data_IF_678655264766
#
_entry.id   IF_678655264766
#
_cell.length_a   1.000
_cell.length_b   1.000
_cell.length_c   1.000
_cell.angle_alpha   90.00
_cell.angle_beta   90.00
_cell.angle_gamma   90.00
#
_symmetry.space_group_name_H-M   'P 1'
#
loop_
_entity.id
_entity.type
_entity.pdbx_description
1 polymer ?
#
# COMPACT_ATOMS: atom_id res chain seq x y z
N UNK A 1 83.19 -10.04 24.62
CA UNK A 1 82.01 -10.33 25.56
C UNK A 1 81.05 -9.74 24.77
N UNK A 2 80.01 -10.60 24.37
CA UNK A 2 78.63 -10.31 23.37
C UNK A 2 77.22 -10.08 24.54
N UNK A 3 77.10 -8.82 24.55
CA UNK A 3 76.32 -8.32 25.09
C UNK A 3 74.83 -8.38 24.40
N UNK A 4 74.22 -9.51 24.96
CA UNK A 4 72.48 -9.49 25.11
C UNK A 4 71.82 -9.04 23.45
N UNK A 5 71.71 -9.89 22.80
CA UNK A 5 70.36 -9.94 21.69
C UNK A 5 69.13 -10.21 22.03
N UNK A 6 68.68 -8.53 22.73
CA UNK A 6 67.27 -8.28 23.36
C UNK A 6 66.09 -7.92 22.64
N UNK A 7 66.84 -7.15 21.37
CA UNK A 7 65.80 -6.37 20.54
C UNK A 7 65.40 -7.18 19.52
N UNK A 8 65.92 -8.53 19.37
CA UNK A 8 64.94 -9.25 17.93
C UNK A 8 63.96 -9.92 17.99
N UNK A 9 63.74 -10.69 19.87
CA UNK A 9 62.44 -11.47 19.95
C UNK A 9 61.39 -10.43 19.90
N UNK A 10 61.56 -9.09 20.57
CA UNK A 10 60.69 -8.34 20.71
C UNK A 10 60.52 -7.06 19.44
N UNK A 11 61.19 -7.21 18.41
CA UNK A 11 60.87 -6.96 17.42
C UNK A 11 59.66 -8.01 16.73
N UNK A 12 60.42 -9.07 16.79
CA UNK A 12 59.65 -9.93 15.95
C UNK A 12 58.18 -10.74 16.10
N UNK A 13 58.14 -10.18 17.94
CA UNK A 13 56.67 -10.08 18.48
C UNK A 13 55.87 -8.91 18.51
N UNK A 14 56.52 -7.25 17.68
CA UNK A 14 55.72 -6.41 17.56
C UNK A 14 55.26 -6.34 15.92
N UNK A 15 56.13 -6.91 15.24
CA UNK A 15 55.69 -7.29 13.89
C UNK A 15 54.94 -8.55 13.75
N UNK A 16 54.68 -9.79 14.65
CA UNK A 16 53.45 -10.19 14.30
C UNK A 16 52.22 -9.89 15.11
N UNK A 17 52.28 -8.69 16.08
CA UNK A 17 51.49 -8.16 16.60
C UNK A 17 50.73 -7.18 15.77
N UNK A 18 51.45 -6.33 14.69
CA UNK A 18 51.40 -5.89 13.98
C UNK A 18 50.88 -6.86 12.60
N UNK A 19 51.22 -7.53 12.38
CA UNK A 19 50.82 -8.52 11.18
C UNK A 19 49.16 -9.12 11.44
N UNK A 20 48.94 -9.06 12.56
CA UNK A 20 47.50 -9.66 13.16
C UNK A 20 46.60 -8.83 13.25
N UNK A 21 46.98 -7.63 13.69
CA UNK A 21 46.08 -6.41 13.73
C UNK A 21 45.56 -5.94 11.88
N UNK A 22 46.69 -6.37 10.96
CA UNK A 22 46.27 -5.87 10.02
C UNK A 22 45.80 -6.65 9.25
N UNK A 23 45.70 -8.50 9.30
CA UNK A 23 44.70 -9.49 9.41
C UNK A 23 42.94 -9.00 9.72
N UNK A 24 43.17 -8.69 11.19
CA UNK A 24 41.59 -8.10 11.90
C UNK A 24 40.73 -6.88 10.76
N UNK A 25 41.85 -5.72 10.65
CA UNK A 25 41.47 -4.53 10.01
C UNK A 25 41.03 -4.98 8.50
N UNK A 26 41.49 -5.56 7.84
CA UNK A 26 41.45 -6.30 6.58
C UNK A 26 39.91 -7.14 6.49
N UNK A 27 39.73 -8.24 7.67
CA UNK A 27 38.19 -8.81 7.40
C UNK A 27 37.18 -7.68 7.95
N UNK A 28 37.60 -7.45 8.32
CA UNK A 28 36.48 -5.90 9.35
C UNK A 28 36.09 -5.08 7.82
N UNK A 29 37.18 -4.66 6.93
CA UNK A 29 37.28 -4.07 6.18
C UNK A 29 36.31 -4.37 5.04
N UNK A 30 36.32 -5.67 4.75
CA UNK A 30 35.63 -6.42 3.76
C UNK A 30 34.14 -6.79 4.40
N UNK A 31 34.07 -7.15 5.55
CA UNK A 31 32.92 -6.59 5.98
C UNK A 31 31.80 -5.36 5.83
N UNK A 32 32.57 -4.52 6.44
CA UNK A 32 31.86 -3.10 6.53
C UNK A 32 31.67 -2.82 4.66
N UNK A 33 32.31 -3.24 3.72
CA UNK A 33 32.60 -2.90 2.39
C UNK A 33 31.04 -3.52 2.24
N UNK A 34 31.02 -5.07 2.49
CA UNK A 34 30.06 -5.69 2.08
C UNK A 34 28.60 -4.94 2.79
N UNK A 35 28.49 -4.93 3.97
CA UNK A 35 27.26 -4.70 4.34
C UNK A 35 26.94 -3.26 3.71
N UNK A 36 28.00 -2.41 4.04
CA UNK A 36 27.54 -0.72 3.20
C UNK A 36 27.37 -1.34 1.42
N UNK A 37 27.54 -1.86 0.48
CA UNK A 37 27.51 -1.81 -0.43
C UNK A 37 25.86 -2.58 -0.26
N UNK A 38 25.71 -3.33 0.15
CA UNK A 38 24.02 -3.33 0.01
C UNK A 38 23.45 -2.93 0.93
N UNK A 39 23.69 -1.99 1.76
CA UNK A 39 22.97 -0.89 2.40
C UNK A 39 22.44 0.49 0.82
N UNK A 40 23.68 0.63 0.13
CA UNK A 40 23.70 1.43 -1.18
C UNK A 40 22.14 0.82 -1.84
N UNK A 41 22.51 -0.26 -2.06
CA UNK A 41 21.89 -0.90 -3.46
C UNK A 41 19.96 -1.00 -2.69
N UNK A 42 20.27 -1.06 -1.33
CA UNK A 42 18.54 -1.69 -1.19
C UNK A 42 18.01 0.34 -0.90
N UNK A 43 18.91 1.08 -0.37
CA UNK A 43 18.17 2.32 -0.54
C UNK A 43 17.89 2.76 -1.93
N UNK A 44 18.81 2.36 -3.07
CA UNK A 44 18.28 3.10 -4.43
C UNK A 44 17.33 2.04 -4.57
N UNK A 45 16.91 0.87 -4.66
CA UNK A 45 16.24 -0.32 -4.84
C UNK A 45 14.83 0.26 -4.28
N UNK A 46 14.83 1.00 -2.61
CA UNK A 46 13.93 1.64 -1.92
C UNK A 46 13.21 2.73 -2.60
N UNK A 47 14.15 3.15 -3.19
CA UNK A 47 13.97 4.97 -3.86
C UNK A 47 13.20 4.78 -5.19
N UNK A 48 13.81 3.89 -5.64
CA UNK A 48 13.52 3.30 -7.15
C UNK A 48 11.92 3.06 -6.82
N UNK A 49 11.80 1.81 -6.28
CA UNK A 49 9.92 1.99 -6.13
C UNK A 49 9.32 2.76 -5.32
N UNK A 50 9.65 3.27 -4.81
CA UNK A 50 9.08 4.71 -4.42
C UNK A 50 8.46 5.61 -6.02
N UNK A 51 9.57 6.09 -6.29
CA UNK A 51 9.35 6.54 -8.05
C UNK A 51 8.38 6.06 -8.76
N UNK A 52 8.90 4.84 -9.08
CA UNK A 52 7.98 4.17 -10.28
C UNK A 52 6.87 3.41 -9.69
N UNK A 53 6.38 3.05 -8.68
CA UNK A 53 5.18 2.40 -7.95
C UNK A 53 4.70 3.23 -6.94
N UNK A 54 4.90 3.73 -6.30
CA UNK A 54 4.41 4.25 -5.25
C UNK A 54 3.59 5.48 -5.50
N UNK A 55 4.65 6.36 -5.88
CA UNK A 55 3.82 8.01 -6.16
C UNK A 55 2.52 7.72 -7.30
N UNK A 56 2.74 6.45 -8.63
CA UNK A 56 1.42 6.73 -9.41
C UNK A 56 0.44 5.64 -8.66
N UNK A 57 0.55 4.85 -7.67
CA UNK A 57 -0.34 4.44 -7.33
C UNK A 57 -1.51 5.19 -6.16
N UNK A 58 -0.91 6.30 -5.53
CA UNK A 58 -0.84 7.35 -4.55
C UNK A 58 -1.91 8.34 -5.18
N UNK A 59 -1.13 8.94 -6.62
CA UNK A 59 -2.02 9.83 -7.31
C UNK A 59 -3.21 9.18 -7.74
N UNK A 60 -3.49 7.96 -7.96
CA UNK A 60 -4.80 7.22 -8.73
C UNK A 60 -5.56 7.01 -7.44
N UNK A 61 -4.98 6.30 -6.65
CA UNK A 61 -6.14 6.47 -5.29
C UNK A 61 -6.46 7.85 -4.56
N UNK A 62 -5.76 9.05 -5.16
CA UNK A 62 -6.37 10.45 -4.70
C UNK A 62 -7.40 10.88 -5.92
N UNK A 63 -7.28 10.29 -6.65
CA UNK A 63 -8.19 10.81 -7.52
C UNK A 63 -9.56 9.88 -7.57
N UNK A 64 -9.54 8.59 -6.96
CA UNK A 64 -10.59 8.20 -6.51
C UNK A 64 -10.99 8.22 -5.41
N UNK A 65 -10.79 8.73 -4.48
CA UNK A 65 -10.63 9.19 -2.98
C UNK A 65 -11.59 10.99 -3.20
N UNK A 66 -11.10 11.56 -3.84
CA UNK A 66 -11.70 12.79 -4.07
C UNK A 66 -13.09 12.50 -4.58
N UNK A 67 -13.10 11.49 -5.93
CA UNK A 67 -14.82 11.44 -6.16
C UNK A 67 -15.71 10.36 -4.64
N UNK A 68 -14.64 9.45 -3.94
CA UNK A 68 -15.64 9.03 -2.64
C UNK A 68 -16.25 10.12 -2.05
N UNK A 69 -15.25 10.89 -1.62
CA UNK A 69 -15.60 12.09 -1.06
C UNK A 69 -16.27 13.19 -1.44
N UNK A 70 -17.02 13.25 -2.74
CA UNK A 70 -17.60 14.74 -3.32
C UNK A 70 -16.49 15.47 -3.52
N UNK A 71 -15.36 15.72 -3.22
CA UNK A 71 -14.65 16.41 -3.40
C UNK A 71 -13.83 17.22 -2.37
N UNK A 72 -14.23 16.31 -1.08
CA UNK A 72 -13.90 16.76 0.46
C UNK A 72 -12.17 16.65 0.39
N UNK A 73 -11.32 16.18 0.06
CA UNK A 73 -10.12 15.79 -0.56
C UNK A 73 -10.09 16.29 -1.83
N UNK A 74 -8.63 16.30 -2.09
CA UNK A 74 -8.56 17.03 -3.64
C UNK A 74 -7.08 15.27 -3.92
N UNK A 75 -6.57 15.51 -3.12
CA UNK A 75 -5.30 14.29 -3.24
C UNK A 75 -5.02 13.99 -2.09
N UNK A 76 -4.11 12.82 -2.27
CA UNK A 76 -3.22 12.38 -0.65
C UNK A 76 -1.49 12.58 -0.94
N UNK A 77 -0.94 12.49 -0.09
CA UNK A 77 0.16 13.12 -0.10
C UNK A 77 0.89 12.09 1.48
N UNK A 78 2.12 12.23 1.03
CA UNK A 78 2.97 11.64 2.49
C UNK A 78 3.69 12.72 3.02
N UNK A 79 3.05 12.54 4.54
CA UNK A 79 3.72 13.44 5.30
C UNK A 79 4.97 13.09 6.27
N UNK A 80 5.94 13.71 6.58
CA UNK A 80 7.09 12.68 7.08
C UNK A 80 7.22 13.73 8.42
N UNK A 81 7.39 12.25 9.47
CA UNK A 81 7.25 12.56 11.08
C UNK A 81 8.85 12.85 11.50
N UNK A 82 9.01 13.59 12.87
CA UNK A 82 10.47 14.21 13.48
C UNK A 82 11.50 12.57 13.25
N UNK A 83 11.32 11.56 12.82
CA UNK A 83 12.07 10.24 12.54
C UNK A 83 11.89 10.24 10.66
N UNK A 84 11.44 11.00 10.19
CA UNK A 84 11.87 10.78 8.50
C UNK A 84 11.21 9.27 8.01
N UNK A 85 9.93 8.99 9.15
CA UNK A 85 8.44 8.09 8.74
C UNK A 85 7.38 8.78 7.68
N UNK A 86 7.17 8.17 6.68
CA UNK A 86 5.94 8.65 5.95
C UNK A 86 4.73 8.26 6.33
N UNK A 87 4.08 9.12 6.49
CA UNK A 87 2.90 9.13 7.23
C UNK A 87 1.79 9.47 6.25
N UNK A 88 0.54 8.50 5.27
CA UNK A 88 -0.34 9.00 4.23
C UNK A 88 -1.45 10.37 5.29
N UNK A 89 -1.60 11.18 4.22
CA UNK A 89 -2.25 12.43 4.68
C UNK A 89 -3.42 12.58 3.28
N UNK A 90 -4.59 12.82 3.56
CA UNK A 90 -5.66 13.14 2.58
C UNK A 90 -5.29 14.70 2.57
N UNK A 91 -5.37 15.69 1.58
CA UNK A 91 -5.33 16.77 0.99
C UNK A 91 -6.20 17.72 0.80
N UNK A 92 -7.03 18.51 1.66
CA UNK A 92 -8.23 19.44 1.56
C UNK A 92 -8.20 20.63 0.33
N UNK A 93 -9.25 20.72 -0.05
CA UNK A 93 -9.27 21.98 -0.78
C UNK A 93 -8.35 23.18 -0.49
N UNK A 94 -8.54 23.85 0.63
CA UNK A 94 -7.95 24.85 1.01
C UNK A 94 -6.62 24.59 1.27
N UNK A 95 -5.87 23.27 0.64
CA UNK A 95 -4.49 22.88 0.56
C UNK A 95 -4.09 22.16 2.95
N UNK A 96 -5.42 22.09 3.28
CA UNK A 96 -4.85 21.45 4.47
C UNK A 96 -4.65 20.13 4.70
N UNK A 97 -3.79 19.42 4.96
CA UNK A 97 -3.30 18.11 5.00
C UNK A 97 -3.53 17.48 6.56
N UNK A 98 -4.85 16.58 6.33
CA UNK A 98 -5.43 15.73 7.29
C UNK A 98 -4.93 14.19 8.07
N UNK A 99 -4.07 13.75 8.59
CA UNK A 99 -3.78 12.65 8.90
C UNK A 99 -4.40 11.45 8.48
N UNK A 100 -4.25 10.47 8.19
CA UNK A 100 -4.95 8.87 8.11
C UNK A 100 -5.95 8.97 10.07
N UNK A 101 -4.99 9.12 11.05
CA UNK A 101 -5.77 9.47 12.35
C UNK A 101 -6.97 10.32 12.22
N UNK A 102 -6.94 11.60 11.54
CA UNK A 102 -7.59 12.53 11.82
C UNK A 102 -8.65 12.51 11.02
N UNK A 103 -9.22 11.77 9.57
CA UNK A 103 -10.08 11.08 9.07
C UNK A 103 -11.22 11.01 10.02
N UNK A 104 -12.87 11.22 9.53
CA UNK A 104 -13.84 10.55 9.93
C UNK A 104 -14.03 8.85 9.60
N UNK A 105 -14.15 7.77 10.54
CA UNK A 105 -13.95 6.31 9.92
C UNK A 105 -14.54 6.38 8.54
N UNK A 106 -15.88 6.90 8.01
CA UNK A 106 -16.27 6.68 7.09
C UNK A 106 -15.60 7.46 5.24
N UNK A 107 -14.37 8.43 6.10
CA UNK A 107 -13.49 8.85 5.36
C UNK A 107 -12.56 7.86 5.23
N UNK A 108 -12.07 7.31 6.42
CA UNK A 108 -10.37 5.95 6.63
C UNK A 108 -11.20 5.05 5.35
N UNK A 109 -12.86 4.62 5.60
CA UNK A 109 -12.85 3.35 4.84
C UNK A 109 -12.84 3.83 3.28
N UNK A 110 -13.23 4.83 2.85
CA UNK A 110 -13.09 5.44 1.32
C UNK A 110 -11.93 5.62 0.91
N UNK A 111 -11.12 5.75 1.96
CA UNK A 111 -9.21 6.29 1.52
C UNK A 111 -8.82 4.49 1.39
N UNK A 112 -9.10 3.65 1.91
CA UNK A 112 -8.47 2.31 1.75
C UNK A 112 -9.37 1.39 0.75
N UNK A 113 -10.59 1.78 0.44
CA UNK A 113 -11.49 0.92 -0.88
C UNK A 113 -10.63 2.24 -2.25
N UNK A 114 -10.59 3.26 -2.25
CA UNK A 114 -9.51 4.08 -3.22
C UNK A 114 -8.54 3.46 -3.42
N UNK A 115 -7.26 3.02 -2.16
CA UNK A 115 -6.03 2.55 -2.55
C UNK A 115 -6.66 1.35 -2.96
N UNK A 116 -7.18 -0.01 -2.65
CA UNK A 116 -7.75 -1.08 -2.80
C UNK A 116 -7.76 -1.19 -4.63
N UNK A 117 -9.05 0.14 -4.99
CA UNK A 117 -9.08 0.15 -6.50
C UNK A 117 -8.07 0.67 -7.63
N UNK A 118 -7.37 1.05 -6.98
CA UNK A 118 -6.20 1.75 -7.57
C UNK A 118 -4.71 0.63 -7.71
N UNK A 119 -4.43 -0.05 -6.76
CA UNK A 119 -3.83 -1.29 -6.95
C UNK A 119 -4.67 -2.28 -7.48
N UNK A 120 -5.70 -2.85 -7.42
CA UNK A 120 -6.39 -3.37 -8.61
C UNK A 120 -6.40 -2.59 -10.29
N UNK A 121 -6.37 -1.73 -10.28
CA UNK A 121 -6.32 -0.91 -11.46
C UNK A 121 -4.71 -1.35 -12.30
N UNK A 122 -3.78 -0.93 -11.54
CA UNK A 122 -2.18 -1.24 -11.53
C UNK A 122 -2.06 -2.50 -11.78
N UNK A 123 -2.74 -3.66 -11.40
CA UNK A 123 -2.48 -4.78 -11.67
C UNK A 123 -2.99 -5.12 -13.17
N UNK A 124 -4.77 -4.86 -13.22
CA UNK A 124 -4.70 -5.33 -14.58
C UNK A 124 -3.79 -4.30 -15.44
N UNK A 125 -3.25 -3.60 -15.65
CA UNK A 125 -2.46 -3.21 -16.23
C UNK A 125 -1.05 -4.34 -16.83
N UNK A 126 -1.00 -5.04 -16.01
CA UNK A 126 -0.04 -6.16 -16.21
C UNK A 126 -0.11 -7.41 -16.93
N UNK A 127 -1.55 -7.67 -16.29
CA UNK A 127 -2.45 -8.87 -16.16
C UNK A 127 -3.29 -9.32 -17.03
N UNK A 128 -4.00 -10.78 -16.81
CA UNK A 128 -5.10 -10.58 -17.82
C UNK A 128 -6.01 -10.27 -16.88
N UNK A 129 -7.50 -9.60 -17.47
CA UNK A 129 -8.59 -9.15 -16.52
C UNK A 129 -8.75 -10.23 -16.47
N UNK A 130 -9.21 -10.41 -15.04
CA UNK A 130 -10.10 -11.14 -14.29
C UNK A 130 -10.79 -10.41 -13.45
N UNK A 131 -12.43 -11.05 -13.20
CA UNK A 131 -13.48 -11.09 -12.68
C UNK A 131 -13.01 -9.90 -11.32
N UNK A 132 -13.45 -8.61 -10.98
CA UNK A 132 -13.46 -8.34 -9.92
C UNK A 132 -14.60 -8.44 -8.62
N UNK A 133 -14.48 -9.36 -7.64
CA UNK A 133 -15.64 -9.30 -6.40
C UNK A 133 -15.98 -8.43 -5.41
N UNK A 134 -17.04 -7.77 -5.58
CA UNK A 134 -17.58 -7.30 -4.36
C UNK A 134 -18.17 -7.44 -3.31
N UNK A 135 -17.58 -8.06 -2.25
CA UNK A 135 -18.97 -8.65 -1.55
C UNK A 135 -19.45 -7.66 -0.15
N UNK A 136 -20.49 -7.15 -0.07
CA UNK A 136 -20.84 -6.16 0.90
C UNK A 136 -20.13 -4.45 1.50
N UNK A 137 -19.52 -4.11 0.20
CA UNK A 137 -18.60 -3.09 0.55
C UNK A 137 -19.27 -1.78 1.14
N UNK A 138 -20.35 -1.59 0.21
CA UNK A 138 -20.86 -0.39 1.09
C UNK A 138 -21.45 -0.40 2.13
N UNK A 139 -21.61 -1.67 3.38
CA UNK A 139 -22.48 -2.01 4.54
C UNK A 139 -22.47 -1.01 5.31
N UNK A 140 -21.77 -0.13 5.74
CA UNK A 140 -21.44 1.24 6.25
C UNK A 140 -21.85 2.67 5.75
N UNK A 141 -21.93 2.46 4.58
CA UNK A 141 -22.19 3.64 3.52
C UNK A 141 -23.73 4.32 3.64
N UNK A 142 -23.66 5.70 3.82
CA UNK A 142 -25.11 6.17 3.50
C UNK A 142 -25.12 6.78 1.87
N UNK A 143 -26.59 6.24 1.65
CA UNK A 143 -26.34 6.81 0.08
C UNK A 143 -25.74 7.62 -0.86
N UNK A 144 -25.18 8.62 -0.17
CA UNK A 144 -24.12 9.29 -0.69
C UNK A 144 -22.29 8.90 -1.04
N UNK A 145 -22.65 7.86 -0.19
CA UNK A 145 -21.08 7.97 -0.12
C UNK A 145 -20.92 6.22 -1.08
N UNK A 146 -22.23 5.55 -0.58
CA UNK A 146 -22.78 4.27 -1.90
C UNK A 146 -22.90 4.63 -3.33
N UNK A 147 -23.49 6.17 -3.74
CA UNK A 147 -23.52 6.52 -5.00
C UNK A 147 -22.17 6.84 -5.16
N UNK A 148 -21.20 7.32 -4.27
CA UNK A 148 -19.67 7.50 -4.87
C UNK A 148 -18.68 6.55 -4.96
N UNK A 149 -19.43 5.26 -4.31
CA UNK A 149 -18.28 4.07 -4.59
C UNK A 149 -18.94 3.67 -5.53
N UNK A 150 -19.72 3.30 -6.06
CA UNK A 150 -20.87 3.32 -7.54
C UNK A 150 -20.01 3.73 -8.53
N UNK A 151 -19.80 4.88 -8.54
CA UNK A 151 -19.21 5.74 -9.53
C UNK A 151 -17.35 5.32 -10.31
N UNK A 152 -17.16 4.96 -9.11
CA UNK A 152 -15.50 4.58 -8.67
C UNK A 152 -15.35 2.99 -9.23
N UNK A 153 -16.44 2.20 -8.77
CA UNK A 153 -16.63 0.54 -9.13
C UNK A 153 -17.17 0.82 -10.95
N UNK A 154 -17.94 1.85 -11.36
CA UNK A 154 -17.93 2.33 -13.04
C UNK A 154 -16.71 2.26 -13.73
N UNK A 155 -15.77 3.13 -12.78
CA UNK A 155 -14.60 3.60 -13.34
C UNK A 155 -13.78 1.96 -13.87
N UNK A 156 -13.93 1.22 -12.62
CA UNK A 156 -13.57 -0.04 -12.68
C UNK A 156 -13.98 -1.07 -13.92
N UNK A 157 -15.42 -0.76 -13.81
CA UNK A 157 -15.93 -1.64 -15.32
C UNK A 157 -15.55 -1.31 -16.15
N UNK A 158 -14.75 -0.43 -16.43
CA UNK A 158 -13.89 -0.34 -17.76
C UNK A 158 -12.99 -1.15 -18.48
N UNK A 159 -12.21 -1.48 -17.00
CA UNK A 159 -11.06 -2.25 -16.97
C UNK A 159 -11.09 -3.89 -17.31
N UNK A 160 -12.06 -4.30 -16.25
CA UNK A 160 -12.74 -5.71 -15.85
C UNK A 160 -14.43 -5.80 -15.54
N UNK A 161 -14.70 -6.92 -15.23
CA UNK A 161 -16.12 -7.49 -14.93
C UNK A 161 -15.96 -7.09 -13.66
N UNK A 162 -17.15 -6.54 -13.00
CA UNK A 162 -17.24 -6.02 -11.38
C UNK A 162 -18.57 -6.56 -11.42
N UNK A 163 -17.84 -7.66 -10.49
CA UNK A 163 -19.80 -8.89 -9.77
C UNK A 163 -19.92 -7.65 -8.17
N UNK A 164 -20.65 -7.37 -7.88
CA UNK A 164 -21.71 -6.84 -7.03
C UNK A 164 -22.58 -7.54 -6.35
N UNK A 165 -21.69 -8.09 -5.00
CA UNK A 165 -23.08 -8.88 -4.10
C UNK A 165 -23.22 -7.76 -2.60
N UNK A 166 -24.25 -7.77 -2.91
CA UNK A 166 -24.70 -7.24 -1.26
C UNK A 166 -26.29 -7.71 -0.82
N UNK A 167 -26.75 -7.77 0.75
CA UNK A 167 -27.78 -7.83 1.47
C UNK A 167 -28.92 -6.75 1.33
N UNK A 168 -28.30 -5.64 1.06
CA UNK A 168 -29.01 -4.25 1.29
C UNK A 168 -29.40 -3.55 -0.37
N UNK A 169 -31.13 -4.04 -0.31
CA UNK A 169 -31.84 -3.73 -1.13
C UNK A 169 -31.89 -2.01 -1.77
N UNK A 170 -31.93 -1.49 -0.93
CA UNK A 170 -31.70 0.09 -0.85
C UNK A 170 -30.45 0.23 -1.92
N UNK A 171 -29.13 -0.43 -2.06
CA UNK A 171 -28.23 -0.11 -2.68
C UNK A 171 -28.64 -0.48 -4.16
N UNK A 172 -29.37 -1.42 -4.62
CA UNK A 172 -29.97 -1.57 -6.17
C UNK A 172 -30.53 -0.28 -6.83
N UNK A 173 -31.29 0.59 -5.26
CA UNK A 173 -31.95 1.64 -6.07
C UNK A 173 -30.68 2.67 -6.63
N UNK A 174 -29.48 2.87 -5.40
CA UNK A 174 -28.65 3.67 -5.47
C UNK A 174 -27.71 3.57 -6.37
N UNK A 175 -27.63 2.44 -7.08
CA UNK A 175 -26.82 1.79 -8.11
C UNK A 175 -27.37 1.87 -9.51
N UNK A 176 -28.84 2.06 -9.43
CA UNK A 176 -29.41 1.80 -10.46
C UNK A 176 -29.91 3.95 -11.11
N UNK A 177 -29.74 4.55 -9.82
CA UNK A 177 -29.64 6.04 -10.29
C UNK A 177 -27.97 6.34 -10.41
N UNK A 178 -26.96 6.03 -9.92
CA UNK A 178 -25.62 6.15 -9.91
C UNK A 178 -25.13 5.66 -11.46
N UNK A 179 -25.83 4.56 -12.09
CA UNK A 179 -24.90 3.90 -13.20
C UNK A 179 -26.26 3.89 -14.50
N UNK A 180 -27.41 4.33 -14.51
CA UNK A 180 -28.83 4.17 -14.98
C UNK A 180 -28.82 3.06 -15.82
N UNK A 181 -29.07 2.89 -16.87
CA UNK A 181 -29.37 1.65 -17.38
C UNK A 181 -28.54 0.20 -17.61
N UNK A 182 -27.57 0.56 -17.56
CA UNK A 182 -26.07 0.05 -17.61
C UNK A 182 -25.89 -1.22 -16.62
N UNK A 183 -26.57 -1.11 -15.59
CA UNK A 183 -26.95 -2.54 -14.53
C UNK A 183 -27.88 -3.68 -14.40
N UNK A 184 -26.95 -4.79 -14.88
CA UNK A 184 -27.90 -6.22 -14.69
C UNK A 184 -27.97 -6.59 -13.16
N UNK A 185 -29.49 -6.94 -12.48
CA UNK A 185 -29.58 -7.29 -11.27
C UNK A 185 -29.83 -8.52 -11.39
N UNK A 186 -29.44 -9.71 -10.65
CA UNK A 186 -29.97 -10.97 -10.12
C UNK A 186 -30.35 -11.10 -8.63
N UNK A 187 -31.61 -11.46 -8.21
CA UNK A 187 -31.34 -12.16 -7.07
C UNK A 187 -31.65 -13.58 -6.39
N UNK A 188 -30.55 -14.05 -5.63
CA UNK A 188 -30.03 -14.82 -5.47
C UNK A 188 -31.05 -15.35 -4.60
N UNK A 189 -31.87 -16.70 -5.01
CA UNK A 189 -33.08 -17.25 -3.68
C UNK A 189 -32.42 -17.95 -3.12
N UNK A 190 -33.01 -17.69 -1.72
CA UNK A 190 -32.67 -18.63 -0.33
C UNK A 190 -32.42 -19.96 -0.63
N UNK A 191 -31.70 -20.82 -0.15
CA UNK A 191 -31.48 -22.44 -0.69
C UNK A 191 -32.92 -22.66 0.67
N UNK A 192 -33.94 -23.10 -0.18
CA UNK A 192 -34.67 -23.98 1.03
C UNK A 192 -34.07 -24.38 1.84
N UNK A 193 -34.26 -24.57 3.07
CA UNK A 193 -34.06 -25.48 4.20
C UNK A 193 -34.51 -26.32 4.04
N UNK A 194 -33.72 -27.83 4.33
CA UNK A 194 -34.40 -29.24 4.46
C UNK A 194 -34.63 -29.34 5.48
N UNK A 195 -36.10 -28.69 6.01
CA UNK A 195 -36.81 -29.02 7.54
C UNK A 195 -36.36 -30.41 7.51
N UNK A 196 -35.29 -31.04 8.05
CA UNK A 196 -34.83 -32.24 8.74
C UNK A 196 -36.29 -32.20 9.98
N UNK A 197 -37.68 -33.24 9.32
CA UNK A 197 -38.42 -33.85 10.26
C UNK A 197 -37.78 -35.01 10.98
N UNK A 198 -37.72 -34.77 12.38
CA UNK A 198 -37.32 -36.00 13.18
C UNK A 198 -38.29 -36.33 13.62
N UNK A 199 -38.77 -36.89 13.37
CA UNK A 199 -39.88 -38.01 14.17
C UNK A 199 -39.50 -38.72 15.16
#
# INVERSE_FOLDING_TARGET
MFEAVGGDAAAAKAAGDRQLALAEMKEVAAQYARVRSATIILRWAIERFRREKQAPLLKRAGELFSILTGGSFQRLTLEYDEKDLPHLAGVRGDGGAVPVSGLSEGAADQLFFALRIAAVEEYLMHAAPVPFIADDLFINYDDARASAGFRVLQLLAEKTQVLFFTHHQHLLDVASTAFGRSVSTATLEPRPHQMKNVA
#
